data_IF_764765641160
#
_entry.id   IF_764765641160
#
_cell.length_a   1.000
_cell.length_b   1.000
_cell.length_c   1.000
_cell.angle_alpha   90.00
_cell.angle_beta   90.00
_cell.angle_gamma   90.00
#
_symmetry.space_group_name_H-M   'P 1'
#
loop_
_entity.id
_entity.type
_entity.pdbx_description
1 polymer ?
#
# COMPACT_ATOMS: atom_id res chain seq x y z
N UNK A 1 7.02 -11.98 -29.23
CA UNK A 1 6.35 -10.75 -28.71
C UNK A 1 6.87 -9.61 -28.85
N UNK A 2 6.61 -8.36 -29.15
CA UNK A 2 7.29 -7.35 -29.15
C UNK A 2 7.01 -6.68 -27.26
N UNK A 3 7.74 -7.15 -26.51
CA UNK A 3 7.46 -6.02 -25.35
C UNK A 3 7.16 -5.01 -25.33
N UNK A 4 6.11 -4.33 -25.00
CA UNK A 4 5.80 -2.79 -25.38
C UNK A 4 6.63 -1.82 -24.30
N UNK A 5 7.66 -1.88 -24.65
CA UNK A 5 8.88 -1.56 -23.07
C UNK A 5 8.15 -1.49 -21.84
N UNK A 6 7.81 -3.41 -21.35
CA UNK A 6 7.60 -3.15 -20.43
C UNK A 6 8.55 -3.69 -19.16
N UNK A 7 8.85 -3.17 -18.13
CA UNK A 7 9.62 -3.11 -17.26
C UNK A 7 8.99 -4.02 -15.78
N UNK A 8 9.58 -4.55 -15.37
CA UNK A 8 9.32 -5.60 -14.05
C UNK A 8 10.75 -5.80 -13.62
N UNK A 9 10.76 -5.31 -12.04
CA UNK A 9 11.88 -6.08 -11.14
C UNK A 9 11.08 -6.75 -9.98
N UNK A 10 11.25 -8.35 -10.00
CA UNK A 10 11.15 -9.13 -8.61
C UNK A 10 12.43 -8.86 -7.74
N UNK A 11 12.07 -9.44 -6.40
CA UNK A 11 13.57 -9.33 -5.86
C UNK A 11 12.21 -10.37 -5.09
N UNK A 12 13.12 -11.58 -4.23
CA UNK A 12 12.53 -12.23 -3.17
C UNK A 12 13.77 -12.88 -2.36
N UNK A 13 14.07 -11.97 -0.78
CA UNK A 13 15.51 -12.23 -0.36
C UNK A 13 16.39 -11.80 -1.04
N UNK A 14 17.73 -12.64 -1.14
CA UNK A 14 18.22 -12.27 -1.94
C UNK A 14 18.23 -12.11 -3.21
N UNK A 15 17.56 -13.33 -3.94
CA UNK A 15 17.39 -13.30 -5.18
C UNK A 15 16.59 -12.65 -6.10
N UNK A 16 17.35 -11.71 -6.80
CA UNK A 16 16.66 -11.26 -8.41
C UNK A 16 16.06 -12.14 -9.13
N UNK A 17 15.06 -12.19 -9.19
CA UNK A 17 14.03 -12.62 -10.05
C UNK A 17 13.79 -12.20 -11.68
N UNK A 18 14.21 -11.31 -11.69
CA UNK A 18 13.39 -10.10 -12.43
C UNK A 18 13.53 -10.61 -14.17
N UNK A 19 14.59 -11.78 -14.47
CA UNK A 19 15.04 -11.57 -15.79
C UNK A 19 14.19 -12.91 -16.46
N UNK A 20 14.08 -14.14 -14.93
CA UNK A 20 13.00 -15.02 -15.76
C UNK A 20 11.67 -14.60 -15.78
N UNK A 21 10.53 -15.56 -15.88
CA UNK A 21 9.11 -15.48 -16.57
C UNK A 21 8.19 -15.34 -14.85
N UNK A 22 7.63 -14.08 -14.98
CA UNK A 22 6.67 -13.32 -13.95
C UNK A 22 5.97 -13.26 -13.84
N UNK A 23 4.93 -13.87 -13.21
CA UNK A 23 3.35 -12.99 -13.29
C UNK A 23 3.55 -12.80 -11.52
N UNK A 24 2.32 -11.39 -11.55
CA UNK A 24 2.25 -11.09 -10.14
C UNK A 24 0.78 -10.42 -10.04
N UNK A 25 0.16 -10.19 -8.68
CA UNK A 25 -1.40 -9.92 -8.45
C UNK A 25 -0.65 -9.19 -7.18
N UNK A 26 -1.15 -7.65 -6.97
CA UNK A 26 -0.72 -6.96 -5.83
C UNK A 26 -1.88 -6.69 -5.18
N UNK A 27 -2.68 -6.54 -4.25
CA UNK A 27 -4.02 -5.68 -4.11
C UNK A 27 -3.64 -4.46 -2.42
N UNK A 28 -3.79 -3.10 -2.74
CA UNK A 28 -3.60 -2.27 -2.01
C UNK A 28 -4.64 -1.44 -1.05
N UNK A 29 -4.42 -1.35 -0.34
CA UNK A 29 -5.95 -0.39 0.84
C UNK A 29 -5.38 0.43 1.90
N UNK A 30 -6.72 1.17 2.02
CA UNK A 30 -6.81 1.92 3.10
C UNK A 30 -7.56 1.43 4.08
N UNK A 31 -7.06 2.02 5.44
CA UNK A 31 -7.99 1.45 6.52
C UNK A 31 -7.28 -0.28 6.75
N UNK A 32 -6.42 -0.22 7.94
CA UNK A 32 -5.86 -1.31 8.82
C UNK A 32 -5.70 -2.71 8.29
N UNK A 33 -5.85 -3.03 7.02
CA UNK A 33 -5.76 -4.07 6.24
C UNK A 33 -4.49 -4.08 5.98
N UNK A 34 -3.70 -5.35 5.88
CA UNK A 34 -2.33 -5.63 5.37
C UNK A 34 -2.25 -5.40 3.56
N UNK A 35 -1.44 -4.77 2.92
CA UNK A 35 -1.15 -5.24 1.44
C UNK A 35 -0.98 -6.42 0.91
N UNK A 36 -1.46 -7.46 -0.31
CA UNK A 36 -1.08 -8.41 -0.32
C UNK A 36 -0.05 -8.36 -1.67
N UNK A 37 0.63 -9.45 -1.63
CA UNK A 37 0.88 -9.96 -3.54
C UNK A 37 1.03 -11.30 -3.22
N UNK A 38 0.67 -11.59 -5.13
CA UNK A 38 0.82 -13.16 -5.26
C UNK A 38 1.77 -13.10 -6.38
N UNK A 39 2.61 -13.81 -6.11
CA UNK A 39 3.73 -14.16 -7.68
C UNK A 39 3.69 -15.61 -7.95
N UNK A 40 3.77 -15.56 -9.39
CA UNK A 40 4.32 -16.55 -9.94
C UNK A 40 5.89 -16.72 -10.51
N UNK A 41 6.56 -17.30 -10.07
CA UNK A 41 7.87 -17.79 -10.87
C UNK A 41 8.24 -19.09 -11.48
N UNK A 42 8.48 -18.78 -13.02
CA UNK A 42 9.15 -19.77 -13.73
C UNK A 42 10.24 -19.90 -13.79
N UNK A 43 10.88 -21.26 -14.21
CA UNK A 43 12.14 -21.03 -14.71
C UNK A 43 13.40 -20.99 -13.60
N UNK A 44 12.97 -20.92 -12.73
CA UNK A 44 13.59 -20.97 -11.42
C UNK A 44 14.76 -22.28 -11.86
N UNK A 45 16.14 -22.10 -11.27
CA UNK A 45 16.61 -23.38 -10.83
C UNK A 45 16.11 -24.31 -9.97
N UNK A 46 16.72 -25.63 -9.25
CA UNK A 46 16.37 -26.55 -8.67
C UNK A 46 17.11 -25.36 -6.86
N UNK A 47 18.13 -25.01 -6.87
CA UNK A 47 19.01 -24.54 -5.75
C UNK A 47 18.14 -23.21 -5.48
N UNK A 48 17.45 -22.52 -6.46
CA UNK A 48 16.89 -21.21 -6.02
C UNK A 48 15.19 -21.61 -5.46
N UNK A 49 14.44 -22.25 -6.21
CA UNK A 49 13.57 -22.84 -5.54
C UNK A 49 13.55 -23.71 -4.36
N UNK A 50 14.42 -24.61 -3.98
CA UNK A 50 14.69 -24.55 -2.59
C UNK A 50 15.24 -23.56 -1.58
N UNK A 51 15.53 -22.15 -2.23
CA UNK A 51 16.16 -21.20 -1.41
C UNK A 51 14.81 -20.30 -1.12
N UNK A 52 13.86 -20.17 -1.63
CA UNK A 52 12.26 -19.32 -1.56
C UNK A 52 11.48 -20.44 -0.70
N UNK A 53 11.82 -21.70 -0.45
CA UNK A 53 10.91 -22.50 -0.34
C UNK A 53 11.24 -22.44 1.16
N UNK A 54 12.63 -22.70 1.47
CA UNK A 54 13.06 -22.84 2.84
C UNK A 54 12.91 -21.08 3.82
N UNK A 55 13.34 -20.17 3.08
CA UNK A 55 12.70 -18.30 3.18
C UNK A 55 12.59 -18.37 4.34
N UNK A 56 12.98 -17.81 5.45
CA UNK A 56 12.31 -17.53 6.50
C UNK A 56 10.71 -16.39 6.58
N UNK A 57 9.66 -16.77 7.16
CA UNK A 57 7.94 -16.07 6.34
C UNK A 57 8.02 -14.99 6.93
N UNK A 58 8.68 -14.58 7.71
CA UNK A 58 8.64 -13.05 8.49
C UNK A 58 9.31 -12.21 8.16
N UNK A 59 10.80 -12.34 7.44
CA UNK A 59 12.02 -11.80 7.66
C UNK A 59 12.45 -11.52 6.15
N UNK A 60 12.03 -12.67 5.52
CA UNK A 60 12.60 -12.61 3.59
C UNK A 60 11.51 -11.45 3.01
N UNK A 61 12.65 -10.48 3.03
CA UNK A 61 11.87 -9.31 1.65
C UNK A 61 11.43 -9.74 0.56
N UNK A 62 10.24 -9.25 0.29
CA UNK A 62 9.60 -9.15 -1.02
C UNK A 62 9.62 -7.58 -1.54
N UNK A 63 9.97 -7.51 -2.96
CA UNK A 63 9.37 -6.36 -3.37
C UNK A 63 8.82 -6.71 -5.16
N UNK A 64 8.41 -5.71 -5.19
CA UNK A 64 7.85 -5.51 -7.04
C UNK A 64 7.89 -3.90 -7.33
N UNK A 65 8.60 -4.07 -8.58
CA UNK A 65 8.51 -2.51 -9.13
C UNK A 65 8.15 -3.15 -10.52
N UNK A 66 7.33 -2.30 -11.00
CA UNK A 66 6.92 -2.46 -12.34
C UNK A 66 6.74 -1.10 -13.03
N UNK A 67 6.69 -1.06 -14.33
CA UNK A 67 6.38 0.01 -15.34
C UNK A 67 6.49 -0.41 -16.52
N UNK A 68 7.16 0.86 -17.05
CA UNK A 68 7.27 0.73 -18.65
C UNK A 68 8.96 1.55 -18.67
N UNK A 69 9.96 0.68 -19.80
CA UNK A 69 10.29 1.72 -20.09
C UNK A 69 10.25 2.20 -21.37
N UNK A 70 11.19 3.33 -21.75
CA UNK A 70 11.49 4.34 -23.08
C UNK A 70 12.53 4.68 -23.29
N UNK A 71 12.98 5.30 -24.32
CA UNK A 71 14.20 5.69 -24.84
C UNK A 71 14.64 6.47 -23.67
N UNK A 72 13.93 7.34 -22.58
CA UNK A 72 14.13 8.52 -21.77
C UNK A 72 14.71 7.75 -20.34
N UNK A 73 14.53 6.54 -20.35
CA UNK A 73 14.53 6.16 -19.17
C UNK A 73 13.49 5.32 -18.54
N UNK A 74 13.68 4.36 -17.52
CA UNK A 74 12.31 3.70 -16.56
C UNK A 74 11.94 4.23 -16.47
N UNK A 75 10.75 3.98 -16.67
CA UNK A 75 9.27 4.97 -15.84
C UNK A 75 8.52 3.60 -15.23
N UNK A 76 9.51 3.16 -14.09
CA UNK A 76 8.84 2.34 -13.08
C UNK A 76 8.59 2.74 -11.61
N UNK A 77 7.77 2.32 -10.97
CA UNK A 77 7.89 2.45 -9.53
C UNK A 77 8.08 1.19 -8.93
N UNK A 78 7.74 0.86 -7.54
CA UNK A 78 7.04 0.40 -6.07
C UNK A 78 5.65 -0.07 -6.15
N UNK A 79 5.47 -1.21 -6.90
CA UNK A 79 4.44 -1.25 -6.61
C UNK A 79 3.90 -2.11 -5.20
N UNK A 80 5.26 -2.90 -4.55
CA UNK A 80 4.18 -3.39 -3.37
C UNK A 80 6.15 -4.02 -2.91
N UNK A 81 5.88 -3.92 -1.52
CA UNK A 81 7.04 -4.18 -0.48
C UNK A 81 6.23 -4.83 0.84
N UNK A 82 6.93 -6.04 1.40
CA UNK A 82 6.69 -6.64 2.07
C UNK A 82 7.59 -8.16 2.54
N UNK A 83 6.72 -8.58 3.50
CA UNK A 83 7.83 -10.43 3.76
C UNK A 83 6.79 -11.21 3.06
N UNK A 84 7.81 -12.26 3.02
CA UNK A 84 7.31 -13.43 2.70
C UNK A 84 6.11 -14.51 3.40
N UNK A 85 4.68 -14.38 3.20
CA UNK A 85 3.71 -15.18 4.31
C UNK A 85 4.33 -16.51 3.51
N UNK A 86 4.07 -16.94 2.11
CA UNK A 86 4.26 -18.24 1.84
C UNK A 86 4.82 -18.86 0.61
N UNK A 87 5.57 -19.96 0.24
CA UNK A 87 6.35 -20.24 -0.85
C UNK A 87 6.00 -21.40 -1.10
N UNK A 88 5.12 -21.85 -1.90
CA UNK A 88 4.65 -23.04 -2.79
C UNK A 88 5.18 -23.69 -4.07
N UNK A 89 5.66 -24.84 -3.80
CA UNK A 89 6.66 -25.22 -5.69
C UNK A 89 5.63 -26.20 -5.91
N UNK A 90 5.26 -25.66 -7.29
CA UNK A 90 4.07 -26.72 -7.98
C UNK A 90 4.92 -27.14 -9.00
N UNK A 91 4.61 -28.54 -9.54
CA UNK A 91 4.54 -28.82 -11.29
C UNK A 91 3.46 -28.49 -12.11
N UNK A 92 3.76 -27.72 -13.25
CA UNK A 92 2.32 -27.10 -14.36
C UNK A 92 3.10 -27.67 -15.34
N UNK A 93 2.26 -28.70 -16.07
CA UNK A 93 2.79 -29.61 -16.81
C UNK A 93 4.01 -29.77 -17.18
N UNK A 94 5.25 -29.59 -17.74
CA UNK A 94 6.71 -29.88 -17.53
C UNK A 94 7.54 -28.54 -16.88
N UNK A 95 6.81 -27.88 -16.63
CA UNK A 95 7.85 -26.83 -16.09
C UNK A 95 7.23 -26.33 -14.51
N UNK A 96 8.38 -25.80 -13.33
CA UNK A 96 8.43 -25.90 -12.21
C UNK A 96 8.14 -24.51 -11.73
N UNK A 97 6.99 -24.05 -11.46
CA UNK A 97 6.64 -22.90 -10.62
C UNK A 97 6.56 -22.97 -9.15
N UNK A 98 6.76 -21.59 -8.76
CA UNK A 98 7.08 -21.37 -7.55
C UNK A 98 6.32 -20.16 -7.26
N UNK A 99 4.86 -20.33 -6.32
CA UNK A 99 4.04 -19.48 -5.96
C UNK A 99 4.11 -18.75 -4.57
N UNK A 100 4.53 -17.52 -4.91
CA UNK A 100 5.44 -16.65 -3.57
C UNK A 100 3.97 -15.81 -3.26
N UNK A 101 3.57 -15.71 -2.08
CA UNK A 101 2.82 -14.88 -1.21
C UNK A 101 3.28 -13.75 -0.04
N UNK A 102 3.17 -12.82 -0.29
CA UNK A 102 3.64 -11.75 0.61
C UNK A 102 2.85 -10.61 1.38
N UNK A 103 3.36 -10.56 2.57
CA UNK A 103 2.05 -8.72 3.25
C UNK A 103 2.74 -7.81 3.42
N UNK A 104 2.35 -6.59 3.13
CA UNK A 104 2.63 -5.25 3.53
C UNK A 104 2.68 -5.02 5.00
N UNK A 105 3.41 -5.24 6.18
CA UNK A 105 2.65 -5.17 7.15
C UNK A 105 1.82 -6.10 7.81
N UNK A 106 1.63 -7.26 7.36
CA UNK A 106 0.55 -8.45 7.99
C UNK A 106 1.47 -8.46 9.40
N UNK A 107 2.29 -9.15 9.64
CA UNK A 107 2.95 -9.65 11.09
C UNK A 107 2.38 -7.93 11.71
N UNK A 108 2.65 -7.00 11.55
CA UNK A 108 2.77 -5.95 12.42
C UNK A 108 1.24 -5.31 12.83
N UNK A 109 0.13 -6.08 11.76
CA UNK A 109 -1.11 -5.74 12.03
C UNK A 109 -2.06 -6.61 12.70
N UNK A 110 -1.22 -7.96 12.63
CA UNK A 110 -1.85 -9.37 13.52
C UNK A 110 -1.56 -9.86 14.40
N UNK A 111 -0.27 -9.64 14.60
CA UNK A 111 0.47 -10.46 15.98
C UNK A 111 1.79 -9.52 16.81
N UNK A 112 1.32 -7.85 16.16
CA UNK A 112 2.50 -7.52 17.24
C UNK A 112 0.99 -7.01 18.76
N UNK A 113 2.10 -6.82 19.45
CA UNK A 113 1.30 -6.11 20.86
C UNK A 113 2.14 -5.27 21.53
N UNK A 114 1.27 -4.09 22.32
CA UNK A 114 1.92 -3.27 23.16
C UNK A 114 1.25 -3.47 24.39
N UNK A 115 1.91 -3.05 25.66
CA UNK A 115 1.56 -3.40 27.12
C UNK A 115 2.86 -2.11 27.93
N UNK A 116 2.02 -0.80 27.44
CA UNK A 116 2.96 0.26 28.04
C UNK A 116 2.13 1.04 28.96
N UNK A 117 2.54 2.29 29.82
CA UNK A 117 1.90 2.97 30.44
C UNK A 117 2.71 4.64 29.96
N UNK A 118 2.27 5.36 29.77
CA UNK A 118 2.99 6.43 29.83
C UNK A 118 2.11 7.79 30.53
N UNK A 119 3.28 8.71 31.18
CA UNK A 119 2.66 9.93 31.80
C UNK A 119 1.93 10.70 31.63
N UNK A 120 1.60 11.41 32.41
CA UNK A 120 1.20 12.96 32.24
C UNK A 120 1.36 13.80 31.29
N UNK A 121 0.94 14.01 30.34
CA UNK A 121 1.18 14.91 29.17
C UNK A 121 2.18 14.69 28.02
N UNK A 122 2.02 13.31 27.97
CA UNK A 122 2.56 12.42 26.86
C UNK A 122 1.78 13.14 25.52
N UNK A 123 2.29 12.95 24.50
CA UNK A 123 1.92 13.75 23.07
C UNK A 123 1.03 12.01 22.51
N UNK A 124 0.23 12.75 21.20
CA UNK A 124 -0.67 11.39 20.63
C UNK A 124 0.74 11.10 19.97
N UNK A 125 1.62 11.69 19.32
CA UNK A 125 2.47 11.43 18.18
C UNK A 125 3.31 10.35 18.96
N UNK A 126 3.91 10.58 20.44
CA UNK A 126 4.73 10.03 21.04
C UNK A 126 4.32 8.55 21.61
N UNK A 127 3.09 8.74 22.09
CA UNK A 127 2.14 7.05 22.10
C UNK A 127 1.92 6.43 20.51
N UNK A 128 2.02 7.06 19.16
CA UNK A 128 1.88 6.35 17.94
C UNK A 128 2.80 5.75 17.88
N UNK A 129 3.91 6.82 18.14
CA UNK A 129 5.66 5.94 17.39
C UNK A 129 6.11 5.08 18.17
N UNK A 130 5.63 4.94 19.86
CA UNK A 130 5.58 3.80 20.52
C UNK A 130 4.90 2.26 19.87
N UNK A 131 4.12 2.70 19.39
CA UNK A 131 3.04 1.64 18.84
C UNK A 131 3.64 1.19 17.53
N UNK A 132 4.17 2.08 17.04
CA UNK A 132 4.75 2.21 15.32
C UNK A 132 6.52 1.07 15.66
N UNK A 133 7.05 1.24 16.45
CA UNK A 133 7.78 0.53 17.27
C UNK A 133 7.78 -0.82 17.53
N UNK A 134 6.86 -0.82 18.38
CA UNK A 134 6.27 -2.62 18.66
C UNK A 134 5.84 -2.97 17.28
N UNK A 135 5.12 -2.35 16.33
CA UNK A 135 4.53 -2.84 15.20
C UNK A 135 6.12 -3.55 14.22
N UNK A 136 7.35 -2.71 14.68
CA UNK A 136 8.60 -2.89 13.39
C UNK A 136 8.04 -2.35 12.02
N UNK A 137 7.30 -1.56 12.08
CA UNK A 137 6.73 -0.38 10.82
C UNK A 137 7.52 0.87 11.08
N UNK A 138 8.16 1.37 10.16
CA UNK A 138 8.83 2.75 9.78
C UNK A 138 7.82 4.11 9.78
N UNK A 139 7.88 5.11 10.77
CA UNK A 139 6.61 6.10 11.36
C UNK A 139 6.59 6.44 10.39
N UNK A 140 6.98 6.49 8.83
CA UNK A 140 6.50 6.97 8.15
C UNK A 140 5.84 8.75 7.90
N UNK A 141 4.63 9.20 7.80
CA UNK A 141 4.07 10.18 7.91
C UNK A 141 3.66 10.82 8.80
N UNK A 142 3.49 9.58 9.95
CA UNK A 142 2.63 9.79 11.27
C UNK A 142 2.98 11.16 11.56
N UNK A 143 4.11 11.61 11.93
CA UNK A 143 4.78 13.03 12.72
C UNK A 143 3.92 13.81 12.45
N UNK A 144 4.32 14.10 11.04
CA UNK A 144 3.84 15.43 10.46
C UNK A 144 2.09 15.44 10.27
N UNK A 145 1.74 13.84 10.45
CA UNK A 145 0.34 14.23 10.00
C UNK A 145 -0.46 14.32 11.46
N UNK A 146 -0.08 13.65 12.68
CA UNK A 146 -0.26 14.27 13.76
C UNK A 146 -0.10 15.58 14.29
N UNK A 147 0.70 16.26 13.45
CA UNK A 147 1.38 17.80 13.85
C UNK A 147 -0.30 18.54 13.67
N UNK A 148 -1.02 19.40 14.73
CA UNK A 148 -2.60 19.95 14.90
C UNK A 148 -3.22 18.32 14.66
N UNK A 149 -3.47 17.31 15.09
CA UNK A 149 -4.40 15.99 15.46
C UNK A 149 -4.88 16.91 16.99
N UNK A 150 -6.07 16.32 16.81
CA UNK A 150 -6.62 16.83 18.51
C UNK A 150 -7.36 15.58 18.58
N UNK A 151 -7.65 14.87 19.53
CA UNK A 151 -9.00 14.63 20.12
C UNK A 151 -10.15 15.38 19.95
N UNK A 152 -11.38 14.96 20.52
CA UNK A 152 -12.49 15.60 20.42
C UNK A 152 -12.86 17.11 21.55
N UNK A 153 -11.83 16.84 22.01
CA UNK A 153 -12.43 17.48 23.43
C UNK A 153 -10.82 18.93 23.01
N UNK A 154 -10.61 18.57 22.14
CA UNK A 154 -9.42 19.65 21.39
C UNK A 154 -7.77 19.58 21.69
N UNK A 155 -7.65 18.71 22.38
CA UNK A 155 -6.39 18.14 23.53
C UNK A 155 -5.50 17.07 22.07
N UNK A 156 -4.01 17.67 22.45
CA UNK A 156 -2.76 17.15 21.76
C UNK A 156 -2.38 16.01 22.89
N UNK A 157 -2.39 16.05 24.40
CA UNK A 157 -1.99 15.30 24.87
C UNK A 157 -3.04 14.69 25.96
N UNK A 158 -2.12 13.22 26.49
CA UNK A 158 -3.24 12.92 27.41
C UNK A 158 -2.63 13.32 28.96
N UNK A 159 -4.13 14.62 29.62
CA UNK A 159 -3.50 15.31 30.45
C UNK A 159 -3.19 14.14 32.08
N UNK A 160 -3.73 13.03 31.57
CA UNK A 160 -3.71 12.24 32.73
C UNK A 160 -2.84 10.90 32.70
N UNK A 161 -2.52 10.82 31.52
CA UNK A 161 -1.30 9.92 31.11
C UNK A 161 -2.19 8.79 29.94
N UNK A 162 -1.66 8.05 29.73
CA UNK A 162 -2.71 6.76 28.74
C UNK A 162 -1.89 5.14 29.11
N UNK A 163 -2.50 4.19 29.37
CA UNK A 163 -2.06 2.94 29.09
C UNK A 163 -2.40 2.36 27.41
N UNK A 164 -1.23 1.43 26.94
CA UNK A 164 -1.79 0.38 25.98
C UNK A 164 -1.51 -0.66 25.90
N UNK A 165 -2.57 -1.75 26.10
CA UNK A 165 -2.50 -3.27 26.58
C UNK A 165 -3.41 -4.04 24.90
N UNK A 166 -2.86 -4.63 24.89
CA UNK A 166 -3.53 -5.64 23.50
C UNK A 166 -2.49 -5.75 22.01
N UNK A 167 -3.46 -6.05 21.27
CA UNK A 167 -2.84 -6.02 19.77
C UNK A 167 -2.60 -4.56 19.41
N UNK A 168 -1.33 -4.34 19.02
CA UNK A 168 -0.56 -2.82 18.45
C UNK A 168 -1.68 -2.35 17.41
N UNK A 169 -2.61 -3.03 16.68
CA UNK A 169 -3.52 -2.14 15.30
C UNK A 169 -4.44 -2.13 16.33
N UNK A 170 -5.52 -2.57 17.19
CA UNK A 170 -6.41 -2.19 17.98
C UNK A 170 -6.09 -0.65 18.39
N UNK A 171 -5.21 -0.73 19.21
CA UNK A 171 -4.67 0.17 20.05
C UNK A 171 -4.28 1.54 19.03
N UNK A 172 -3.52 1.39 18.19
CA UNK A 172 -3.85 2.41 17.02
C UNK A 172 -5.08 2.83 16.25
N UNK A 173 -5.83 2.17 16.10
CA UNK A 173 -7.15 2.63 15.28
C UNK A 173 -7.70 2.97 16.29
N UNK A 174 -7.97 2.60 17.97
CA UNK A 174 -8.65 3.35 18.78
C UNK A 174 -8.03 5.16 18.57
N UNK A 175 -6.60 4.93 18.77
CA UNK A 175 -6.19 6.68 18.82
C UNK A 175 -6.07 7.41 17.94
N UNK A 176 -6.22 6.34 16.59
CA UNK A 176 -6.39 7.45 15.30
C UNK A 176 -7.66 8.11 15.28
N UNK A 177 -8.75 6.93 15.35
CA UNK A 177 -10.08 6.85 15.32
C UNK A 177 -10.56 8.54 15.70
N UNK A 178 -10.53 8.25 17.37
CA UNK A 178 -10.97 9.16 18.09
C UNK A 178 -10.03 10.87 18.25
N UNK A 179 -8.54 10.41 17.05
CA UNK A 179 -8.58 11.60 16.32
C UNK A 179 -8.95 12.37 15.00
N UNK A 180 -10.26 11.59 14.72
CA UNK A 180 -10.43 12.06 13.37
C UNK A 180 -9.71 11.24 12.06
N UNK A 181 -8.64 10.86 12.27
CA UNK A 181 -7.31 9.97 11.33
C UNK A 181 -7.74 8.84 11.16
N UNK A 182 -7.44 8.15 9.79
CA UNK A 182 -7.16 6.57 9.63
C UNK A 182 -5.87 6.49 9.66
N UNK A 183 -5.38 5.21 9.59
CA UNK A 183 -4.35 4.51 9.20
C UNK A 183 -3.98 3.13 8.37
N UNK A 184 -3.07 3.32 7.68
CA UNK A 184 -2.53 1.77 6.72
C UNK A 184 -1.22 1.83 7.09
N UNK A 185 -0.54 0.75 6.60
CA UNK A 185 1.14 0.41 6.30
C UNK A 185 0.80 0.84 4.81
N UNK A 186 1.76 1.48 4.12
CA UNK A 186 1.96 1.46 3.19
C UNK A 186 3.74 1.28 2.59
N UNK A 187 4.16 0.14 2.42
CA UNK A 187 5.81 0.25 1.76
C UNK A 187 6.45 -0.40 3.59
N UNK A 188 6.03 -0.85 4.17
CA UNK A 188 6.28 -0.90 5.69
C UNK A 188 6.88 0.08 6.18
N UNK A 189 6.08 1.29 5.84
CA UNK A 189 5.78 2.20 6.84
C UNK A 189 4.49 2.74 7.20
N UNK A 190 4.22 3.48 8.27
CA UNK A 190 3.39 3.69 8.76
C UNK A 190 2.76 5.47 8.23
N UNK A 191 1.42 5.09 7.50
CA UNK A 191 0.71 5.91 6.98
C UNK A 191 -0.67 6.21 7.58
N UNK A 192 -0.61 7.76 7.86
CA UNK A 192 -2.32 8.43 8.53
C UNK A 192 -2.30 9.48 7.63
N UNK A 193 -3.47 9.31 7.75
CA UNK A 193 -4.21 10.70 7.30
C UNK A 193 -5.16 11.16 7.96
N UNK A 194 -6.04 12.00 7.75
CA UNK A 194 -6.84 12.81 7.91
C UNK A 194 -8.16 11.98 7.16
N UNK A 195 -9.88 11.22 8.25
CA UNK A 195 -10.31 10.32 7.76
C UNK A 195 -10.91 10.49 6.29
N UNK A 196 -10.75 10.21 5.16
CA UNK A 196 -11.33 10.87 3.71
C UNK A 196 -10.73 11.75 3.21
N UNK A 197 -8.95 12.37 4.10
CA UNK A 197 -8.07 13.42 2.95
C UNK A 197 -7.27 12.07 1.86
N UNK A 198 -6.85 13.03 1.32
CA UNK A 198 -6.09 12.70 0.33
C UNK A 198 -4.21 12.84 0.80
N UNK A 199 -3.07 12.32 0.95
CA UNK A 199 -1.90 12.60 0.48
C UNK A 199 -1.78 14.06 -0.04
N UNK A 200 -0.63 14.92 0.49
CA UNK A 200 -0.95 16.12 -0.44
C UNK A 200 0.29 15.86 -1.12
N UNK A 201 -0.03 15.40 -2.84
CA UNK A 201 0.80 15.07 -3.54
C UNK A 201 0.37 16.01 -5.24
N UNK A 202 0.68 15.84 -6.22
CA UNK A 202 0.72 16.32 -7.38
C UNK A 202 -0.25 15.21 -7.76
N UNK A 203 -1.53 15.58 -8.05
CA UNK A 203 -2.60 14.63 -8.33
C UNK A 203 -1.68 13.86 -9.80
N UNK A 204 -2.43 12.67 -10.45
CA UNK A 204 -2.16 11.68 -11.02
C UNK A 204 -3.33 11.76 -12.17
N UNK A 205 -3.41 12.40 -13.60
CA UNK A 205 -3.76 12.27 -14.63
C UNK A 205 -3.99 11.10 -15.04
N UNK A 206 -5.75 10.76 -15.05
CA UNK A 206 -6.22 9.39 -15.75
C UNK A 206 -7.37 9.55 -16.70
N UNK A 207 -6.56 9.43 -18.03
CA UNK A 207 -7.00 9.70 -19.59
C UNK A 207 -7.32 8.95 -20.52
N UNK A 208 -7.67 8.56 -21.17
CA UNK A 208 -8.47 7.48 -22.09
C UNK A 208 -6.17 8.13 -23.37
N UNK A 209 -5.89 9.44 -23.10
CA UNK A 209 -4.17 9.85 -23.95
C UNK A 209 -3.44 9.23 -22.65
N UNK A 210 -3.75 9.21 -21.03
CA UNK A 210 -2.49 9.10 -20.45
C UNK A 210 -2.95 7.40 -19.78
N UNK A 211 -3.14 6.27 -20.34
CA UNK A 211 -3.55 5.58 -20.30
C UNK A 211 -4.34 4.82 -19.56
N UNK A 212 -5.98 5.48 -19.18
CA UNK A 212 -7.02 4.42 -18.73
C UNK A 212 -7.39 3.64 -19.85
N UNK A 213 -7.65 2.69 -19.51
CA UNK A 213 -8.00 1.31 -20.18
C UNK A 213 -9.54 1.35 -20.04
N UNK A 214 -10.42 1.21 -20.54
CA UNK A 214 -12.11 1.97 -20.81
C UNK A 214 -12.46 2.52 -20.27
N UNK A 215 -13.59 3.19 -20.07
CA UNK A 215 -14.52 4.07 -18.96
C UNK A 215 -14.50 3.91 -18.33
N UNK A 216 -14.46 4.89 -17.02
CA UNK A 216 -14.42 4.95 -15.50
C UNK A 216 -16.21 4.39 -15.35
N UNK A 217 -16.55 3.04 -14.24
CA UNK A 217 -17.25 2.65 -13.83
C UNK A 217 -17.87 3.45 -12.50
N UNK A 218 -18.85 3.89 -12.26
CA UNK A 218 -19.53 4.55 -10.98
C UNK A 218 -20.27 3.40 -10.43
N UNK A 219 -19.63 3.15 -9.32
CA UNK A 219 -20.05 2.69 -8.53
C UNK A 219 -21.54 3.35 -7.44
N UNK A 220 -21.22 4.54 -6.96
CA UNK A 220 -21.89 5.17 -6.06
C UNK A 220 -21.94 6.32 -6.48
N UNK A 221 -22.72 7.66 -5.56
CA UNK A 221 -22.61 8.72 -5.87
C UNK A 221 -20.78 9.58 -5.27
N UNK A 222 -20.31 9.04 -5.23
CA UNK A 222 -19.06 9.43 -4.34
C UNK A 222 -17.85 8.28 -4.80
N UNK A 223 -17.82 7.13 -5.19
CA UNK A 223 -16.90 6.12 -5.93
C UNK A 223 -17.29 5.48 -7.56
N UNK A 224 -15.95 5.24 -7.66
CA UNK A 224 -15.84 5.24 -9.10
C UNK A 224 -14.60 4.20 -9.18
N UNK A 225 -15.10 2.95 -10.12
CA UNK A 225 -13.85 2.10 -10.34
C UNK A 225 -13.06 2.43 -12.11
N UNK A 226 -12.27 2.51 -11.79
CA UNK A 226 -11.15 2.71 -13.11
C UNK A 226 -9.88 2.02 -13.23
N UNK A 227 -9.66 1.66 -14.75
CA UNK A 227 -8.78 0.17 -14.80
C UNK A 227 -7.73 1.53 -16.28
N UNK A 228 -6.75 1.35 -16.16
CA UNK A 228 -5.68 1.70 -16.60
C UNK A 228 -4.18 0.90 -16.66
N UNK A 229 -3.63 1.48 -17.60
CA UNK A 229 -1.98 1.20 -17.61
C UNK A 229 -1.26 1.10 -15.93
N UNK A 230 -0.73 0.51 -15.61
CA UNK A 230 0.80 0.67 -14.71
C UNK A 230 1.06 1.79 -14.84
N UNK A 231 0.93 2.96 -13.93
CA UNK A 231 1.99 4.09 -13.88
C UNK A 231 2.81 4.51 -12.41
N UNK A 232 3.14 5.02 -12.53
CA UNK A 232 4.05 5.42 -10.95
C UNK A 232 3.10 5.75 -10.56
N UNK A 233 2.98 6.02 -9.18
CA UNK A 233 2.60 7.06 -7.92
C UNK A 233 1.29 6.11 -7.75
N UNK A 234 0.45 4.81 -8.25
CA UNK A 234 -0.75 4.82 -8.16
C UNK A 234 -0.71 4.15 -6.83
N UNK A 235 -0.33 4.60 -6.14
CA UNK A 235 -0.85 4.38 -4.52
C UNK A 235 -2.00 4.47 -3.70
N UNK A 236 -2.43 3.47 -2.72
CA UNK A 236 -3.69 4.26 -1.82
C UNK A 236 -3.17 5.48 -0.89
N UNK A 237 -4.27 6.19 -0.72
CA UNK A 237 -4.55 7.72 -0.03
C UNK A 237 -3.69 8.65 -1.66
N UNK A 238 -3.22 8.32 -2.68
CA UNK A 238 -3.38 9.36 -3.46
C UNK A 238 -4.02 10.38 -4.30
N UNK A 239 -4.07 11.14 -4.67
CA UNK A 239 -5.42 11.67 -5.84
C UNK A 239 -4.72 11.74 -7.15
N UNK A 240 -5.92 11.34 -7.79
CA UNK A 240 -6.46 11.49 -8.94
C UNK A 240 -7.32 12.17 -9.55
N UNK A 241 -6.66 12.68 -10.88
CA UNK A 241 -8.05 13.54 -11.73
C UNK A 241 -8.10 12.80 -13.11
N UNK A 242 -9.31 11.98 -12.75
CA UNK A 242 -10.21 11.32 -14.06
C UNK A 242 -10.65 12.47 -14.95
N UNK A 243 -10.52 12.39 -15.83
CA UNK A 243 -10.90 12.93 -17.51
C UNK A 243 -11.59 11.71 -18.33
N UNK A 244 -12.73 11.68 -18.30
CA UNK A 244 -13.55 10.71 -19.54
C UNK A 244 -14.60 11.32 -19.63
N UNK A 245 -15.27 10.69 -20.92
CA UNK A 245 -16.40 11.14 -21.14
C UNK A 245 -17.80 11.48 -20.52
N UNK A 246 -17.48 10.31 -19.44
CA UNK A 246 -18.50 10.20 -18.41
C UNK A 246 -18.48 10.28 -16.76
N UNK A 247 -17.05 10.43 -17.01
CA UNK A 247 -16.84 11.18 -15.60
C UNK A 247 -15.69 11.96 -15.49
N UNK A 248 -15.91 13.03 -14.97
CA UNK A 248 -14.98 13.94 -14.96
C UNK A 248 -14.65 14.49 -13.48
N UNK A 249 -13.53 14.48 -12.85
CA UNK A 249 -13.56 14.77 -10.99
C UNK A 249 -11.95 14.79 -10.65
N UNK A 250 -12.10 14.95 -9.21
CA UNK A 250 -10.39 14.82 -8.51
C UNK A 250 -10.91 13.73 -7.35
N UNK A 251 -9.97 12.39 -7.51
CA UNK A 251 -10.78 11.42 -6.64
C UNK A 251 -9.62 10.73 -5.68
N UNK A 252 -9.78 10.03 -4.71
CA UNK A 252 -8.66 9.79 -3.60
C UNK A 252 -8.76 7.88 -4.48
N UNK A 253 -7.42 7.52 -4.12
CA UNK A 253 -7.57 6.44 -4.82
C UNK A 253 -7.23 5.39 -3.13
N UNK A 254 -8.69 4.67 -2.99
CA UNK A 254 -9.30 3.62 -2.00
C UNK A 254 -8.58 2.58 -1.84
N UNK A 255 -8.35 1.76 -2.83
CA UNK A 255 -7.88 0.54 -2.94
C UNK A 255 -7.61 0.64 -4.44
N UNK A 256 -5.99 -0.09 -4.83
CA UNK A 256 -5.47 -0.58 -5.49
C UNK A 256 -5.15 -1.56 -5.97
N UNK A 257 -5.27 -2.51 -7.35
CA UNK A 257 -5.00 -4.19 -7.73
C UNK A 257 -3.71 -3.69 -8.78
N UNK A 258 -2.81 -4.46 -8.92
CA UNK A 258 -1.78 -4.66 -10.24
C UNK A 258 -1.62 -5.60 -10.56
N UNK A 259 -2.11 -6.15 -11.95
CA UNK A 259 -1.64 -7.05 -12.18
C UNK A 259 -0.89 -7.46 -13.74
N UNK A 260 0.33 -7.99 -13.58
CA UNK A 260 0.97 -8.01 -14.80
C UNK A 260 2.04 -9.70 -14.98
N UNK A 261 2.19 -9.86 -16.30
CA UNK A 261 2.16 -10.80 -16.70
C UNK A 261 3.74 -10.16 -18.02
N UNK A 262 4.65 -10.95 -17.51
CA UNK A 262 6.31 -10.20 -18.06
C UNK A 262 5.79 -10.76 -19.56
N UNK A 263 5.27 -12.22 -19.76
CA UNK A 263 5.23 -12.64 -21.11
C UNK A 263 3.73 -12.96 -21.93
N UNK A 264 2.86 -12.61 -20.75
CA UNK A 264 1.86 -12.68 -20.53
C UNK A 264 0.69 -11.41 -21.57
N UNK A 265 0.05 -11.13 -21.71
CA UNK A 265 -1.02 -10.05 -21.75
C UNK A 265 -1.10 -8.91 -20.44
N UNK A 266 -1.59 -9.40 -19.57
CA UNK A 266 -2.02 -8.62 -18.42
C UNK A 266 -1.10 -7.20 -17.95
N UNK A 267 -1.19 -6.42 -17.79
CA UNK A 267 -0.02 -5.39 -17.25
C UNK A 267 -1.20 -4.65 -17.26
N UNK A 268 -1.77 -4.27 -16.02
CA UNK A 268 -3.01 -3.39 -15.96
C UNK A 268 -3.11 -2.93 -13.82
N UNK A 269 -3.69 -1.60 -13.90
CA UNK A 269 -4.35 -1.41 -12.23
C UNK A 269 -5.33 -0.75 -12.33
N UNK A 270 -6.47 -1.63 -11.46
CA UNK A 270 -7.57 -1.53 -11.78
C UNK A 270 -8.08 -0.73 -10.36
N UNK A 271 -8.61 0.65 -10.12
CA UNK A 271 -8.66 1.79 -9.00
C UNK A 271 -9.85 1.53 -8.44
N UNK A 272 -10.02 1.42 -6.78
CA UNK A 272 -11.49 1.99 -6.57
C UNK A 272 -10.89 3.39 -5.86
N UNK A 273 -11.33 4.24 -6.58
CA UNK A 273 -11.66 5.67 -5.93
C UNK A 273 -12.57 6.02 -5.38
N UNK A 274 -12.39 7.03 -4.06
CA UNK A 274 -13.22 8.23 -3.56
C UNK A 274 -13.32 9.29 -3.78
N UNK A 275 -14.59 10.15 -3.95
CA UNK A 275 -14.13 11.76 -3.40
C UNK A 275 -13.46 12.25 -2.14
N UNK A 276 -12.20 12.48 -2.33
CA UNK A 276 -12.19 13.46 -1.05
C UNK A 276 -13.37 13.86 -0.13
N UNK A 277 -12.56 13.95 1.52
CA UNK A 277 -13.57 14.90 2.20
C UNK A 277 -12.65 15.77 1.94
N UNK A 278 -12.92 16.93 2.14
CA UNK A 278 -12.68 18.55 2.32
C UNK A 278 -12.38 18.53 3.54
N UNK A 279 -11.07 19.29 3.98
CA UNK A 279 -10.55 19.24 5.12
C UNK A 279 -11.69 20.11 6.59
N UNK A 280 -11.86 19.61 7.35
CA UNK A 280 -12.71 20.61 8.23
C UNK A 280 -11.86 21.69 8.35
N UNK A 281 -12.16 23.04 7.76
CA UNK A 281 -11.51 24.11 7.69
C UNK A 281 -11.92 24.21 9.41
N UNK A 282 -10.52 24.59 10.44
CA UNK A 282 -11.24 25.09 11.54
C UNK A 282 -11.64 26.29 11.48
N UNK A 283 -13.16 26.76 12.11
CA UNK A 283 -14.09 27.42 11.88
C UNK A 283 -13.51 28.70 13.05
N UNK A 284 -12.49 29.15 12.31
CA UNK A 284 -11.82 30.26 13.06
C UNK A 284 -12.92 31.49 13.33
N UNK A 285 -12.85 31.21 14.54
CA UNK A 285 -14.13 31.95 15.65
C UNK A 285 -13.84 33.75 15.26
N UNK A 286 -14.48 34.22 14.94
CA UNK A 286 -15.11 35.34 14.97
C UNK A 286 -14.99 36.45 16.40
#
# INVERSE_FOLDING_TARGET
MKQFGRFVRVQVGTLDVSDLDVSFEIERGLGGHAGTCQLSIINLTEAHRNEIYRAPRRQTFVSVDAGYSNETGRNASRLFTGDLTRAIIEREGTDWVVKVSAGDGLHAVRAARVSRSFAAGVSLTSVVQHIAEAMGVGIGNAVEALQGASFSDGGSQFPEGTMLRGRAADELGRLTDAAGMEWSIQDGVLMILRAGAAVQRTAILLSPESGMIASPKIINRRAIEVECLIQPGLTPGQLVVVRSQVVSGTYRINHAKFKGEKRGQDWTASLTCRLPRAPLTPTVGS
#
